data_IF_095627045952
#
_entry.id   IF_095627045952
#
_cell.length_a   1.000
_cell.length_b   1.000
_cell.length_c   1.000
_cell.angle_alpha   90.00
_cell.angle_beta   90.00
_cell.angle_gamma   90.00
#
_symmetry.space_group_name_H-M   'P 1'
#
loop_
_entity.id
_entity.type
_entity.pdbx_description
1 polymer ?
#
# COMPACT_ATOMS: atom_id res chain seq x y z
N UNK A 1 -10.69 3.51 9.91
CA UNK A 1 -8.87 2.49 10.06
C UNK A 1 -9.82 1.12 10.17
N UNK A 2 -10.73 0.68 11.32
CA UNK A 2 -11.55 -0.77 11.24
C UNK A 2 -11.77 -1.27 10.07
N UNK A 3 -12.37 -0.76 9.26
CA UNK A 3 -13.22 -1.17 8.42
C UNK A 3 -12.22 -1.42 7.05
N UNK A 4 -10.89 -0.49 7.30
CA UNK A 4 -9.66 -1.27 5.66
C UNK A 4 -9.09 -2.45 6.69
N UNK A 5 -9.39 -2.51 7.76
CA UNK A 5 -8.51 -3.68 8.37
C UNK A 5 -8.74 -4.58 7.90
N UNK A 6 -10.62 -5.01 8.26
CA UNK A 6 -11.37 -5.73 7.73
C UNK A 6 -11.83 -6.21 6.26
N UNK A 7 -11.22 -4.97 5.50
CA UNK A 7 -11.16 -4.97 4.08
C UNK A 7 -10.25 -6.10 3.42
N UNK A 8 -8.90 -5.91 4.36
CA UNK A 8 -7.46 -6.64 3.53
C UNK A 8 -7.94 -7.95 4.49
N UNK A 9 -8.50 -8.31 5.58
CA UNK A 9 -8.60 -9.42 5.88
C UNK A 9 -9.59 -10.54 4.57
N UNK A 10 -10.78 -10.08 4.52
CA UNK A 10 -11.77 -10.43 3.65
C UNK A 10 -10.84 -10.59 2.08
N UNK A 11 -10.55 -9.68 1.60
CA UNK A 11 -9.56 -9.55 -0.17
C UNK A 11 -8.25 -11.17 0.51
N UNK A 12 -8.04 -10.48 1.14
CA UNK A 12 -6.78 -11.74 1.34
C UNK A 12 -6.92 -12.95 1.95
N UNK A 13 -8.50 -13.01 2.14
CA UNK A 13 -9.06 -14.27 2.79
C UNK A 13 -8.34 -14.65 3.81
N UNK A 14 -7.51 -14.19 4.94
CA UNK A 14 -6.58 -15.04 6.36
C UNK A 14 -7.78 -14.34 7.39
N UNK A 15 -7.66 -15.25 8.32
CA UNK A 15 -7.76 -14.52 9.70
C UNK A 15 -7.39 -13.51 10.14
N UNK A 16 -8.05 -12.21 11.17
CA UNK A 16 -6.78 -11.81 11.82
C UNK A 16 -5.29 -12.25 12.54
N UNK A 17 -5.86 -13.56 13.11
CA UNK A 17 -4.67 -14.01 13.76
C UNK A 17 -3.19 -14.13 12.41
N UNK A 18 -3.77 -14.96 11.47
CA UNK A 18 -2.74 -14.99 10.27
C UNK A 18 -2.58 -13.69 9.62
N UNK A 19 -3.20 -11.94 9.82
CA UNK A 19 -2.33 -11.47 9.38
C UNK A 19 -1.54 -10.52 10.82
N UNK A 20 -2.00 -10.76 12.10
CA UNK A 20 -1.01 -10.47 12.80
C UNK A 20 0.58 -10.58 12.96
N UNK A 21 0.43 -12.10 12.66
CA UNK A 21 1.36 -12.89 12.08
C UNK A 21 2.05 -12.85 11.19
N UNK A 22 1.59 -12.38 9.99
CA UNK A 22 2.18 -11.84 8.34
C UNK A 22 2.68 -10.29 8.44
N UNK A 23 2.02 -9.56 9.37
CA UNK A 23 3.20 -8.27 9.58
C UNK A 23 3.77 -8.13 10.56
N UNK A 24 3.87 -9.16 11.98
CA UNK A 24 4.73 -9.39 12.59
C UNK A 24 4.33 -8.44 13.71
N UNK A 25 3.37 -8.89 14.44
CA UNK A 25 2.78 -8.30 15.40
C UNK A 25 1.96 -8.78 16.45
N UNK A 26 1.14 -8.37 17.41
CA UNK A 26 0.47 -9.47 18.45
C UNK A 26 -0.96 -9.46 17.67
N UNK A 27 -1.55 -10.42 18.23
CA UNK A 27 -2.97 -10.73 18.02
C UNK A 27 -3.82 -9.97 18.77
N UNK A 28 -3.38 -9.50 19.97
CA UNK A 28 -3.90 -8.38 20.62
C UNK A 28 -3.68 -6.88 20.01
N UNK A 29 -3.08 -6.13 18.89
CA UNK A 29 -2.85 -5.13 18.44
C UNK A 29 -3.62 -5.26 17.50
N UNK A 30 -3.78 -6.31 16.96
CA UNK A 30 -4.93 -5.94 15.59
C UNK A 30 -6.23 -6.44 16.33
N UNK A 31 -6.49 -7.10 17.29
CA UNK A 31 -7.81 -7.25 17.91
C UNK A 31 -8.40 -5.87 18.36
N UNK A 32 -7.21 -5.10 19.05
CA UNK A 32 -7.78 -4.12 19.40
C UNK A 32 -8.19 -2.67 18.76
N UNK A 33 -7.43 -2.61 17.53
CA UNK A 33 -7.77 -2.16 15.96
C UNK A 33 -8.76 -2.36 15.89
N UNK A 34 -9.79 -3.88 15.30
CA UNK A 34 -10.46 -4.07 14.83
C UNK A 34 -11.53 -3.98 15.95
N UNK A 35 -11.65 -4.21 16.94
CA UNK A 35 -12.47 -2.93 17.97
C UNK A 35 -12.98 -2.06 18.50
N UNK A 36 -12.24 -1.13 17.54
CA UNK A 36 -12.26 0.39 16.98
C UNK A 36 -11.69 1.07 18.82
N UNK A 37 -11.04 0.19 19.66
CA UNK A 37 -10.62 0.89 20.83
C UNK A 37 -9.03 1.92 20.79
N UNK A 38 -8.52 1.50 19.89
CA UNK A 38 -7.49 2.51 19.65
C UNK A 38 -7.16 2.64 17.70
N UNK A 39 -5.79 3.54 17.67
CA UNK A 39 -5.34 4.03 15.72
C UNK A 39 -4.07 2.93 16.02
N UNK A 40 -3.70 1.79 15.07
CA UNK A 40 -3.00 2.06 14.56
C UNK A 40 -1.52 2.13 14.91
N UNK A 41 -0.39 2.17 15.80
CA UNK A 41 0.84 2.81 15.41
C UNK A 41 1.25 3.00 14.23
N UNK A 42 2.68 4.10 13.76
CA UNK A 42 3.17 4.34 12.56
C UNK A 42 3.56 2.74 12.15
N UNK A 43 4.55 2.13 12.80
CA UNK A 43 4.76 0.57 12.80
C UNK A 43 3.96 0.02 12.31
N UNK A 44 2.78 -0.41 12.56
CA UNK A 44 1.44 -1.12 11.74
C UNK A 44 1.39 -1.02 10.66
N UNK A 45 1.63 0.69 10.36
CA UNK A 45 1.23 0.62 9.03
C UNK A 45 2.08 0.69 8.00
N UNK A 46 3.78 0.87 8.53
CA UNK A 46 4.83 0.53 7.69
C UNK A 46 4.70 -1.25 7.52
N UNK A 47 4.58 -1.94 8.48
CA UNK A 47 4.62 -3.63 8.66
C UNK A 47 3.28 -3.80 7.50
N UNK A 48 2.62 -3.64 7.41
CA UNK A 48 1.34 -3.36 6.61
C UNK A 48 1.60 -3.28 4.82
N UNK A 49 2.33 -1.79 4.98
CA UNK A 49 2.92 -1.57 3.37
C UNK A 49 3.72 -2.10 2.91
N UNK A 50 4.95 -2.90 3.68
CA UNK A 50 5.92 -3.53 3.57
C UNK A 50 5.66 -4.92 2.91
N UNK A 51 4.46 -5.79 3.79
CA UNK A 51 3.77 -7.27 3.62
C UNK A 51 3.00 -6.84 2.52
N UNK A 52 2.66 -6.07 2.16
CA UNK A 52 1.75 -5.62 0.97
C UNK A 52 1.38 -4.74 0.08
N UNK A 53 2.46 -5.00 -0.22
CA UNK A 53 2.99 -3.57 -1.46
C UNK A 53 1.88 -3.55 -2.68
N UNK A 54 0.94 -4.05 -2.81
CA UNK A 54 -0.38 -4.03 -3.45
C UNK A 54 -1.39 -2.65 -3.18
N UNK A 55 -1.49 -2.86 -1.63
CA UNK A 55 -2.15 -1.79 -0.77
C UNK A 55 -1.58 -0.64 -0.89
N UNK A 56 -2.58 0.36 -1.34
CA UNK A 56 -2.40 1.93 -1.32
C UNK A 56 -2.24 2.39 -0.38
N UNK A 57 -1.05 3.42 -0.06
CA UNK A 57 -0.80 4.16 1.35
C UNK A 57 -2.20 5.07 1.51
N UNK A 58 -2.05 5.61 0.71
CA UNK A 58 -3.45 6.95 0.51
C UNK A 58 -4.82 6.46 0.83
N UNK A 59 -4.66 4.89 0.64
CA UNK A 59 -6.20 4.33 0.54
C UNK A 59 -6.53 4.30 2.32
N UNK A 60 -4.91 3.47 2.84
CA UNK A 60 -5.03 2.60 3.90
C UNK A 60 -4.99 3.74 5.44
N UNK A 61 -4.33 4.97 5.09
CA UNK A 61 -3.99 6.23 5.83
C UNK A 61 -5.09 6.99 5.74
N UNK A 62 -5.37 7.65 4.56
CA UNK A 62 -7.04 8.59 4.34
C UNK A 62 -8.31 7.73 4.23
N UNK A 63 -8.39 6.88 3.76
CA UNK A 63 -9.57 6.16 3.69
C UNK A 63 -9.75 6.56 1.82
N UNK A 64 -9.08 7.08 0.81
CA UNK A 64 -9.37 7.62 -0.50
C UNK A 64 -8.55 7.41 -1.18
N UNK A 65 -9.35 6.86 -2.55
CA UNK A 65 -9.00 6.44 -3.73
C UNK A 65 -9.09 4.69 -3.52
N UNK A 66 -8.85 3.87 -4.41
CA UNK A 66 -8.92 2.70 -4.82
C UNK A 66 -8.02 1.59 -3.30
N UNK A 67 -8.39 0.40 -2.95
CA UNK A 67 -7.36 0.07 -2.01
C UNK A 67 -6.15 -0.86 -3.08
N UNK A 68 -6.11 -1.02 -4.05
CA UNK A 68 -4.78 -1.43 -4.50
C UNK A 68 -4.92 -0.13 -5.37
N UNK A 69 -2.66 -0.64 -5.56
CA UNK A 69 -2.76 0.90 -6.42
C UNK A 69 -2.97 -0.19 -7.88
N UNK A 70 -3.36 0.55 -8.70
CA UNK A 70 -3.58 0.15 -9.86
C UNK A 70 -2.24 -0.19 -10.47
N UNK A 71 -1.79 -1.34 -10.87
CA UNK A 71 -1.02 -1.95 -11.73
C UNK A 71 -0.59 -0.51 -12.69
N UNK A 72 0.19 0.12 -12.83
CA UNK A 72 0.59 0.49 -13.81
C UNK A 72 1.02 0.10 -15.04
N UNK A 73 0.10 -0.09 -15.87
CA UNK A 73 -0.01 -1.39 -17.07
C UNK A 73 1.20 -0.09 -17.91
N UNK A 74 2.14 -0.98 -17.56
CA UNK A 74 3.82 -0.53 -18.36
C UNK A 74 3.85 -0.53 -20.34
N UNK A 75 3.01 -1.45 -19.95
CA UNK A 75 2.66 -2.34 -21.71
C UNK A 75 1.48 -1.22 -22.27
N UNK A 76 0.86 0.28 -21.67
CA UNK A 76 0.15 0.96 -21.98
C UNK A 76 0.72 1.90 -22.18
N UNK A 77 2.38 2.02 -21.89
CA UNK A 77 2.83 3.21 -22.36
C UNK A 77 3.01 3.03 -23.90
N UNK A 78 1.47 3.66 -24.65
CA UNK A 78 1.84 3.80 -26.30
C UNK A 78 3.24 4.65 -26.69
N UNK A 79 4.03 3.85 -27.26
CA UNK A 79 4.75 4.72 -28.11
C UNK A 79 5.80 5.67 -26.91
N UNK A 80 7.30 5.91 -26.35
CA UNK A 80 7.79 6.65 -25.46
C UNK A 80 8.44 7.55 -26.58
N UNK A 81 7.69 8.74 -26.43
CA UNK A 81 7.83 10.06 -27.63
C UNK A 81 8.94 10.78 -27.46
N UNK A 82 9.34 10.65 -26.17
CA UNK A 82 10.35 11.89 -25.27
C UNK A 82 11.15 11.00 -24.19
N UNK A 83 12.17 10.72 -24.41
CA UNK A 83 13.30 10.58 -23.09
C UNK A 83 13.87 11.86 -22.85
N UNK A 84 14.01 12.50 -21.40
CA UNK A 84 14.59 13.12 -21.00
C UNK A 84 15.55 12.87 -19.71
N UNK A 85 16.92 13.04 -19.37
CA UNK A 85 17.91 12.53 -18.99
C UNK A 85 18.29 13.72 -18.36
N UNK A 86 18.05 14.32 -16.73
CA UNK A 86 18.79 14.82 -15.75
C UNK A 86 20.30 14.25 -15.59
N UNK A 87 21.32 14.98 -15.68
CA UNK A 87 22.44 15.08 -14.94
C UNK A 87 23.24 16.37 -14.44
N UNK A 88 23.16 16.29 -13.17
CA UNK A 88 23.71 17.99 -12.11
C UNK A 88 22.27 18.80 -12.43
N UNK A 89 22.23 19.87 -13.20
CA UNK A 89 21.96 21.10 -13.46
C UNK A 89 21.57 20.72 -15.24
N UNK A 90 21.54 20.06 -15.97
CA UNK A 90 21.20 19.72 -17.37
C UNK A 90 20.59 18.71 -17.53
N UNK A 91 19.71 18.94 -18.79
CA UNK A 91 19.41 18.05 -19.02
C UNK A 91 19.41 17.80 -20.85
N UNK A 92 19.19 16.17 -21.28
CA UNK A 92 19.23 15.94 -22.35
C UNK A 92 18.11 15.34 -23.29
N UNK A 93 17.25 15.53 -23.91
CA UNK A 93 16.24 14.89 -25.06
C UNK A 93 16.78 13.92 -25.76
N UNK A 94 16.47 13.01 -25.51
CA UNK A 94 15.93 12.04 -26.67
C UNK A 94 14.58 12.08 -27.32
N UNK A 95 14.14 11.90 -28.37
CA UNK A 95 13.46 11.56 -29.39
C UNK A 95 13.42 10.19 -29.94
N UNK A 96 12.18 9.31 -29.70
CA UNK A 96 12.31 7.98 -30.20
C UNK A 96 12.01 8.03 -31.79
#
# INVERSE_FOLDING_TARGET
MKKRFLEILKFKKISSSQFADKIDVSNSAISHIINGRNKPSLEIIQNILIKYPDISPRWLILGEGEIYNKDVNINKIDKISKVIVYFDDKYQEFNS
#
